data_IF_629195750097
#
_entry.id   IF_629195750097
#
_cell.length_a   1.000
_cell.length_b   1.000
_cell.length_c   1.000
_cell.angle_alpha   90.00
_cell.angle_beta   90.00
_cell.angle_gamma   90.00
#
_symmetry.space_group_name_H-M   'P 1'
#
loop_
_entity.id
_entity.type
_entity.pdbx_description
1 polymer ?
#
# COMPACT_ATOMS: atom_id res chain seq x y z
N UNK A 1 1.52 -3.57 1.19
CA UNK A 1 0.67 -3.24 2.41
C UNK A 1 -0.80 -4.08 1.96
N UNK A 2 -1.38 -4.26 1.00
CA UNK A 2 -2.71 -4.86 0.74
C UNK A 2 -2.51 -6.38 1.13
N UNK A 3 -3.65 -7.31 2.18
CA UNK A 3 -3.49 -8.15 2.24
C UNK A 3 -4.01 -9.19 1.29
N UNK A 4 -4.35 -10.31 0.62
CA UNK A 4 -3.96 -11.47 1.30
C UNK A 4 -1.90 -11.51 1.07
N UNK A 5 -1.61 -11.26 0.17
CA UNK A 5 -0.28 -11.09 -0.38
C UNK A 5 1.10 -10.34 0.32
N UNK A 6 0.47 -9.15 0.67
CA UNK A 6 1.30 -7.71 1.55
C UNK A 6 2.52 -7.82 1.09
N UNK A 7 3.72 -8.74 0.57
CA UNK A 7 4.49 -8.80 0.29
C UNK A 7 5.89 -9.15 1.28
N UNK A 8 7.14 -9.32 0.81
CA UNK A 8 7.88 -9.83 1.76
C UNK A 8 8.03 -9.48 3.02
N UNK A 9 8.05 -8.01 3.24
CA UNK A 9 8.46 -7.09 4.41
C UNK A 9 7.47 -7.56 5.11
N UNK A 10 6.22 -8.17 4.93
CA UNK A 10 5.22 -8.53 5.52
C UNK A 10 5.51 -10.09 6.44
N UNK A 11 6.22 -10.95 5.88
CA UNK A 11 6.86 -11.88 6.66
C UNK A 11 7.58 -11.64 7.83
N UNK A 12 8.61 -10.59 7.41
CA UNK A 12 9.68 -10.15 8.53
C UNK A 12 8.57 -9.66 9.23
N UNK A 13 8.32 -8.90 9.22
CA UNK A 13 6.76 -7.61 10.40
C UNK A 13 6.14 -8.76 10.94
N UNK A 14 5.82 -10.23 10.45
CA UNK A 14 4.98 -11.51 11.46
C UNK A 14 6.43 -11.83 12.19
N UNK A 15 7.83 -12.06 12.05
CA UNK A 15 8.85 -12.32 12.76
C UNK A 15 9.56 -11.01 13.21
N UNK A 16 9.46 -10.34 13.01
CA UNK A 16 9.75 -9.65 14.39
C UNK A 16 8.80 -9.25 14.99
N UNK A 17 7.88 -9.16 15.03
CA UNK A 17 6.36 -9.41 15.91
C UNK A 17 6.48 -10.08 16.67
N UNK A 18 7.01 -11.73 16.11
CA UNK A 18 6.80 -12.79 17.36
C UNK A 18 5.10 -13.36 16.84
N UNK A 19 4.40 -12.64 15.55
CA UNK A 19 3.09 -12.87 15.69
C UNK A 19 2.51 -13.48 14.17
N UNK A 20 1.84 -14.69 14.23
CA UNK A 20 1.59 -15.63 12.72
C UNK A 20 1.17 -14.47 11.91
N UNK A 21 1.83 -14.60 10.52
CA UNK A 21 1.67 -13.74 9.40
C UNK A 21 0.02 -13.21 9.12
N UNK A 22 -1.14 -14.37 9.04
CA UNK A 22 -2.82 -14.22 9.22
C UNK A 22 -3.18 -13.29 10.11
N UNK A 23 -2.40 -13.15 11.28
CA UNK A 23 -2.50 -11.62 12.02
C UNK A 23 -2.20 -10.72 11.78
N UNK A 24 -0.83 -10.47 11.08
CA UNK A 24 -0.61 -9.33 10.73
C UNK A 24 -1.37 -8.88 9.47
N UNK A 25 -1.83 -9.79 8.63
CA UNK A 25 -2.58 -9.87 7.35
C UNK A 25 -3.81 -9.22 7.39
N UNK A 26 -4.68 -9.89 8.98
CA UNK A 26 -5.59 -9.48 9.24
C UNK A 26 -5.86 -7.79 9.83
N UNK A 27 -5.00 -7.62 10.84
CA UNK A 27 -4.70 -5.90 10.70
C UNK A 27 -4.30 -5.64 9.51
N UNK A 28 -4.04 -5.66 8.63
CA UNK A 28 -3.44 -4.84 7.79
C UNK A 28 -5.22 -4.43 6.64
N UNK A 29 -6.41 -5.39 6.84
CA UNK A 29 -7.13 -5.16 6.04
C UNK A 29 -7.72 -3.65 5.85
N UNK A 30 -8.12 -3.36 7.05
CA UNK A 30 -8.77 -1.65 7.30
C UNK A 30 -7.84 -0.14 6.85
N UNK A 31 -6.48 -0.77 7.50
CA UNK A 31 -5.60 0.23 6.48
C UNK A 31 -5.45 0.07 5.34
N UNK A 32 -5.40 -1.25 4.50
CA UNK A 32 -5.17 -1.29 2.78
C UNK A 32 -6.13 -0.59 2.34
N UNK A 33 -7.64 -1.02 3.10
CA UNK A 33 -8.96 -0.25 2.22
C UNK A 33 -8.80 1.04 2.55
N UNK A 34 -8.57 1.85 4.10
CA UNK A 34 -8.64 3.13 3.40
C UNK A 34 -7.46 4.00 2.55
N UNK A 35 -6.07 3.55 2.84
CA UNK A 35 -4.96 3.58 2.10
C UNK A 35 -5.35 3.69 0.02
N UNK A 36 -6.15 2.57 -0.39
CA UNK A 36 -6.72 2.29 -1.55
C UNK A 36 -7.42 2.91 -2.35
N UNK A 37 -8.60 3.45 -1.05
CA UNK A 37 -10.01 3.61 -1.32
C UNK A 37 -9.40 5.40 -1.13
N UNK A 38 -8.30 6.30 -0.69
CA UNK A 38 -7.83 7.43 -0.86
C UNK A 38 -7.34 7.78 -1.90
N UNK A 39 -6.77 6.89 -2.33
CA UNK A 39 -6.04 7.04 -3.49
C UNK A 39 -6.86 6.84 -4.58
N UNK A 40 -7.85 6.69 -4.74
CA UNK A 40 -8.44 6.14 -5.51
C UNK A 40 -9.49 7.30 -5.96
N UNK A 41 -9.90 7.83 -4.77
CA UNK A 41 -10.23 9.52 -4.53
C UNK A 41 -9.50 10.52 -5.18
N UNK A 42 -8.38 10.69 -4.72
CA UNK A 42 -7.90 11.31 -4.91
C UNK A 42 -7.15 11.62 -6.55
N UNK A 43 -6.80 10.04 -7.24
CA UNK A 43 -6.89 10.06 -8.74
C UNK A 43 -8.10 10.20 -9.38
N UNK A 44 -8.74 10.52 -9.07
CA UNK A 44 -10.35 9.91 -9.45
C UNK A 44 -11.02 11.70 -9.48
N UNK A 45 -10.61 12.16 -8.13
CA UNK A 45 -10.64 14.10 -8.39
C UNK A 45 -9.74 14.38 -9.79
N UNK A 46 -8.30 14.03 -9.57
CA UNK A 46 -7.86 14.61 -10.70
C UNK A 46 -8.17 14.59 -11.84
N UNK A 47 -8.50 13.39 -12.38
CA UNK A 47 -8.71 12.69 -13.38
C UNK A 47 -9.57 13.41 -14.23
N UNK A 48 -10.94 13.58 -12.89
CA UNK A 48 -11.40 14.61 -13.37
C UNK A 48 -11.41 16.18 -13.61
N UNK A 49 -10.71 17.03 -13.05
CA UNK A 49 -10.16 18.22 -13.08
C UNK A 49 -9.17 18.36 -14.27
N UNK A 50 -8.44 17.24 -15.31
CA UNK A 50 -8.06 17.12 -16.23
C UNK A 50 -8.74 16.73 -17.34
N UNK A 51 -10.50 16.05 -17.24
CA UNK A 51 -11.34 15.63 -17.85
C UNK A 51 -10.95 14.44 -18.50
N UNK A 52 -10.50 13.97 -18.15
CA UNK A 52 -10.13 12.33 -18.47
C UNK A 52 -11.15 11.26 -19.05
N UNK A 53 -11.40 11.21 -19.93
CA UNK A 53 -12.11 9.73 -20.56
C UNK A 53 -11.55 8.38 -20.66
N UNK A 54 -12.88 7.40 -20.07
CA UNK A 54 -12.12 5.95 -20.13
C UNK A 54 -12.41 5.72 -21.84
N UNK A 55 -11.90 4.70 -21.54
CA UNK A 55 -11.68 3.66 -23.69
C UNK A 55 -13.20 3.09 -23.97
N UNK A 56 -13.58 3.37 -24.87
CA UNK A 56 -15.21 2.16 -25.12
C UNK A 56 -14.71 0.99 -24.98
N UNK A 57 -16.10 0.50 -24.45
CA UNK A 57 -15.98 -0.59 -23.98
C UNK A 57 -15.75 -1.81 -24.77
N UNK A 58 -15.99 -1.26 -26.09
CA UNK A 58 -15.55 -2.61 -26.81
C UNK A 58 -14.09 -3.02 -27.21
N UNK A 59 -13.22 -1.74 -26.29
CA UNK A 59 -11.66 -2.06 -26.66
C UNK A 59 -11.07 -2.91 -25.45
N UNK A 60 -11.96 -3.07 -24.41
CA UNK A 60 -11.94 -3.88 -23.16
C UNK A 60 -11.26 -5.27 -23.62
N UNK A 61 -11.01 -6.28 -23.09
CA UNK A 61 -10.85 -7.73 -22.82
C UNK A 61 -12.84 -8.42 -22.39
N UNK A 62 -12.49 -9.12 -22.97
CA UNK A 62 -13.88 -9.55 -22.82
C UNK A 62 -13.95 -10.74 -21.70
N UNK A 63 -14.85 -10.61 -20.69
CA UNK A 63 -14.71 -10.68 -19.62
C UNK A 63 -14.79 -12.75 -19.56
N UNK A 64 -15.85 -13.39 -20.51
CA UNK A 64 -15.20 -14.54 -20.78
C UNK A 64 -13.65 -15.16 -20.88
N UNK A 65 -13.03 -14.54 -21.43
CA UNK A 65 -11.78 -15.11 -21.96
C UNK A 65 -11.11 -14.43 -20.30
N UNK A 66 -11.60 -13.71 -19.27
CA UNK A 66 -10.72 -13.68 -18.49
C UNK A 66 -10.92 -14.64 -17.18
N UNK A 67 -12.38 -14.88 -17.06
CA UNK A 67 -13.00 -16.26 -16.12
C UNK A 67 -12.18 -17.84 -16.39
N UNK A 68 -12.23 -17.97 -18.05
CA UNK A 68 -11.76 -18.91 -18.49
C UNK A 68 -10.23 -19.25 -17.84
N UNK A 69 -9.25 -17.68 -17.71
CA UNK A 69 -8.21 -18.05 -17.39
C UNK A 69 -7.60 -17.95 -16.01
N UNK A 70 -9.27 -18.09 -14.73
CA UNK A 70 -8.61 -17.57 -13.55
C UNK A 70 -8.36 -18.93 -12.82
N UNK A 71 -8.22 -20.57 -13.56
CA UNK A 71 -7.31 -21.29 -12.95
C UNK A 71 -5.86 -20.79 -13.15
N UNK A 72 -5.82 -19.97 -13.27
CA UNK A 72 -4.08 -19.55 -13.20
C UNK A 72 -3.84 -18.93 -11.49
N UNK A 73 -4.43 -18.37 -11.02
CA UNK A 73 -4.66 -17.98 -9.80
C UNK A 73 -4.72 -18.67 -8.58
N UNK A 74 -4.96 -20.32 -9.29
CA UNK A 74 -5.00 -21.30 -7.87
C UNK A 74 -3.84 -21.22 -6.98
N UNK A 75 -2.68 -21.48 -7.55
CA UNK A 75 -1.36 -21.49 -7.02
C UNK A 75 -1.69 -20.52 -5.93
N UNK A 76 -1.81 -19.09 -6.26
CA UNK A 76 -1.90 -18.04 -5.11
C UNK A 76 -2.82 -18.06 -4.30
N UNK A 77 -4.31 -18.64 -4.69
CA UNK A 77 -4.76 -19.33 -3.83
C UNK A 77 -4.57 -20.34 -2.52
N UNK A 78 -3.99 -21.11 -3.10
CA UNK A 78 -2.98 -22.83 -2.43
C UNK A 78 -1.91 -21.70 -1.49
N UNK A 79 -1.53 -20.56 -1.65
CA UNK A 79 -0.97 -20.09 -1.17
C UNK A 79 -1.17 -19.40 -0.35
N UNK A 80 -2.52 -18.81 -0.03
CA UNK A 80 -2.91 -17.31 0.78
C UNK A 80 -3.87 -18.61 1.78
N UNK A 81 -4.50 -19.80 1.19
CA UNK A 81 -5.03 -20.52 2.09
C UNK A 81 -3.93 -21.40 3.31
N UNK A 82 -2.99 -22.06 2.62
CA UNK A 82 -1.54 -22.94 3.34
C UNK A 82 -1.36 -21.76 4.46
N UNK A 83 -0.75 -20.11 3.82
CA UNK A 83 -0.28 -19.44 5.29
C UNK A 83 -1.28 -19.25 6.19
N UNK A 84 -2.60 -18.91 5.86
CA UNK A 84 -3.79 -18.82 6.76
C UNK A 84 -4.12 -19.93 7.55
N UNK A 85 -3.43 -20.91 6.97
CA UNK A 85 -4.21 -22.25 8.25
C UNK A 85 -3.25 -22.11 9.15
N UNK A 86 -1.96 -21.45 8.97
CA UNK A 86 -0.74 -21.79 10.17
C UNK A 86 -0.34 -23.28 10.22
N UNK A 87 -0.58 -24.37 9.61
CA UNK A 87 0.06 -25.64 9.78
C UNK A 87 1.43 -25.67 9.22
N UNK A 88 1.91 -25.13 8.34
CA UNK A 88 3.47 -25.32 7.86
C UNK A 88 4.34 -23.52 8.06
N UNK A 89 5.13 -23.58 8.09
CA UNK A 89 6.30 -22.69 7.77
C UNK A 89 6.18 -22.06 6.64
N UNK A 90 6.46 -20.87 6.76
CA UNK A 90 5.94 -19.97 5.63
C UNK A 90 6.55 -20.11 3.90
N UNK A 91 8.26 -20.43 4.24
CA UNK A 91 8.80 -21.02 3.60
C UNK A 91 8.21 -22.57 3.11
N UNK A 92 7.55 -23.41 3.30
CA UNK A 92 7.38 -24.27 3.51
C UNK A 92 5.56 -24.26 2.30
N UNK A 93 4.82 -23.15 3.00
CA UNK A 93 3.75 -22.92 2.17
C UNK A 93 4.04 -22.55 0.68
N UNK A 94 4.92 -21.74 0.43
CA UNK A 94 5.84 -21.31 -0.69
C UNK A 94 6.26 -22.21 -1.35
N UNK A 95 6.60 -23.09 -1.16
CA UNK A 95 7.20 -24.47 -1.71
C UNK A 95 6.56 -25.03 -2.30
N UNK A 96 5.37 -25.26 -1.53
CA UNK A 96 4.16 -26.16 -2.17
C UNK A 96 3.22 -25.15 -3.41
N UNK A 97 3.07 -23.80 -3.23
CA UNK A 97 2.45 -22.96 -3.77
C UNK A 97 3.09 -23.07 -5.34
N UNK A 98 4.38 -22.83 -4.73
CA UNK A 98 5.11 -22.93 -6.38
C UNK A 98 5.28 -24.43 -7.02
N UNK A 99 5.13 -25.67 -6.87
CA UNK A 99 4.84 -26.68 -7.35
C UNK A 99 3.36 -26.92 -7.84
N UNK A 100 2.60 -26.24 -6.57
CA UNK A 100 0.71 -26.32 -7.67
C UNK A 100 1.40 -24.93 -8.67
N UNK A 101 1.87 -24.26 -9.24
CA UNK A 101 2.15 -23.43 -10.22
C UNK A 101 2.44 -24.03 -11.25
N UNK A 102 4.03 -24.93 -10.83
CA UNK A 102 4.39 -25.60 -11.97
C UNK A 102 2.98 -26.80 -12.59
N UNK A 103 2.37 -27.20 -11.46
CA UNK A 103 1.43 -28.05 -12.24
C UNK A 103 0.24 -27.75 -13.56
N UNK A 104 -0.42 -26.65 -12.56
CA UNK A 104 -1.33 -25.78 -13.12
C UNK A 104 -0.74 -25.29 -14.46
N UNK A 105 0.12 -24.80 -14.83
CA UNK A 105 1.13 -24.17 -15.83
C UNK A 105 1.44 -25.52 -16.76
N UNK A 106 1.61 -26.47 -16.31
CA UNK A 106 2.18 -27.81 -16.96
C UNK A 106 0.23 -28.30 -17.59
N UNK A 107 -0.84 -28.06 -17.36
CA UNK A 107 -1.57 -28.34 -17.23
C UNK A 107 -2.36 -27.63 -18.62
N UNK A 108 -2.12 -26.12 -18.38
CA UNK A 108 -2.35 -25.06 -19.28
C UNK A 108 -1.40 -25.24 -20.26
N UNK A 109 -0.42 -25.33 -19.97
CA UNK A 109 0.49 -26.02 -21.77
C UNK A 109 -0.14 -26.90 -22.64
N UNK A 110 -0.40 -27.89 -21.81
CA UNK A 110 -1.12 -29.60 -22.39
C UNK A 110 -2.08 -28.90 -22.78
N UNK A 111 -3.02 -28.44 -22.49
CA UNK A 111 -4.54 -28.15 -22.89
C UNK A 111 -4.44 -26.75 -24.00
N UNK A 112 -3.32 -26.06 -24.24
CA UNK A 112 -3.22 -25.21 -25.05
C UNK A 112 -2.68 -25.54 -26.01
N UNK A 113 -1.75 -26.69 -26.01
CA UNK A 113 -1.46 -27.37 -27.35
C UNK A 113 -1.95 -28.69 -27.78
N UNK A 114 -3.23 -29.10 -27.09
CA UNK A 114 -4.20 -29.95 -27.52
C UNK A 114 -4.85 -29.08 -28.58
N UNK A 115 -5.18 -27.90 -28.29
CA UNK A 115 -6.02 -27.11 -28.98
C UNK A 115 -5.59 -26.54 -30.19
N UNK A 116 -4.10 -26.49 -30.25
CA UNK A 116 -3.51 -25.24 -31.59
C UNK A 116 -3.02 -26.75 -31.95
N UNK A 117 -3.08 -28.33 -31.94
CA UNK A 117 -2.83 -29.29 -32.93
C UNK A 117 -2.90 -29.17 -34.08
N UNK A 118 -1.39 -28.85 -34.96
CA UNK A 118 -1.59 -29.45 -36.35
C UNK A 118 -2.28 -30.04 -37.08
N UNK A 119 -3.23 -30.11 -38.04
CA UNK A 119 -3.71 -31.40 -38.60
C UNK A 119 -2.57 -32.46 -39.38
N UNK A 120 -2.53 -33.81 -38.17
CA UNK A 120 -1.06 -34.26 -38.39
C UNK A 120 -0.85 -35.10 -37.60
N UNK A 121 -0.34 -34.29 -36.35
CA UNK A 121 0.11 -34.51 -35.12
C UNK A 121 -0.47 -35.15 -34.19
N UNK A 122 -0.03 -36.32 -33.90
CA UNK A 122 -0.50 -37.23 -32.87
C UNK A 122 -0.33 -36.95 -31.46
N UNK A 123 -1.66 -36.78 -30.49
CA UNK A 123 -1.48 -36.91 -29.48
C UNK A 123 -0.53 -36.38 -28.29
N UNK A 124 0.05 -37.66 -28.61
CA UNK A 124 1.88 -37.81 -27.94
C UNK A 124 2.37 -37.09 -28.26
N UNK A 125 2.82 -36.70 -29.77
CA UNK A 125 3.70 -35.90 -29.58
C UNK A 125 3.40 -34.06 -29.09
N UNK A 126 2.27 -33.75 -29.05
CA UNK A 126 1.85 -32.24 -28.74
C UNK A 126 1.83 -32.58 -27.03
N UNK A 127 1.62 -33.82 -26.42
CA UNK A 127 2.03 -33.81 -24.88
C UNK A 127 3.26 -33.57 -24.92
N UNK A 128 4.63 -34.29 -25.47
CA UNK A 128 5.83 -34.36 -25.28
C UNK A 128 6.18 -32.68 -25.31
N UNK A 129 5.88 -32.12 -26.78
CA UNK A 129 5.98 -30.31 -26.84
C UNK A 129 5.83 -29.72 -25.84
N UNK A 130 4.49 -29.96 -25.36
CA UNK A 130 4.16 -28.90 -23.79
C UNK A 130 4.86 -29.28 -22.39
N UNK A 131 5.28 -30.27 -22.29
CA UNK A 131 6.31 -31.51 -21.55
C UNK A 131 7.81 -30.19 -21.33
N UNK A 132 8.08 -30.42 -23.18
CA UNK A 132 9.44 -29.63 -23.14
C UNK A 132 8.86 -28.06 -22.70
N UNK A 133 8.17 -27.53 -23.03
CA UNK A 133 8.09 -26.02 -22.93
C UNK A 133 7.72 -26.11 -21.14
N UNK A 134 6.86 -27.19 -20.45
CA UNK A 134 7.02 -26.54 -19.13
C UNK A 134 8.30 -26.74 -18.27
N UNK A 135 9.09 -27.86 -18.79
CA UNK A 135 10.61 -27.90 -18.26
C UNK A 135 11.14 -26.66 -18.32
N UNK A 136 11.33 -26.24 -19.59
CA UNK A 136 12.12 -24.84 -19.85
C UNK A 136 11.64 -23.64 -18.86
N UNK A 137 10.49 -23.45 -18.90
CA UNK A 137 9.54 -22.53 -18.38
C UNK A 137 9.95 -22.60 -16.92
N UNK A 138 10.16 -23.93 -16.27
CA UNK A 138 10.19 -23.74 -14.94
C UNK A 138 11.48 -23.16 -15.10
N UNK A 139 12.42 -24.02 -15.74
CA UNK A 139 14.19 -23.63 -15.56
C UNK A 139 14.19 -21.93 -15.38
N UNK A 140 13.70 -21.40 -16.50
CA UNK A 140 13.71 -19.83 -16.64
C UNK A 140 12.86 -19.39 -15.35
N UNK A 141 12.21 -20.06 -14.80
CA UNK A 141 11.41 -19.32 -13.71
C UNK A 141 12.67 -19.42 -12.40
N UNK A 142 12.96 -20.77 -12.57
CA UNK A 142 13.73 -21.41 -11.20
C UNK A 142 15.41 -20.04 -11.37
N UNK A 143 15.36 -20.10 -12.22
CA UNK A 143 17.04 -19.05 -12.91
C UNK A 143 16.33 -17.85 -12.16
N UNK A 144 15.09 -17.63 -12.58
CA UNK A 144 15.20 -15.69 -12.24
C UNK A 144 14.47 -15.33 -10.87
N UNK A 145 14.03 -16.69 -10.50
CA UNK A 145 13.90 -16.69 -8.86
C UNK A 145 15.24 -16.88 -8.22
N UNK A 146 16.52 -17.50 -8.78
CA UNK A 146 17.65 -17.46 -7.85
C UNK A 146 17.98 -16.26 -7.97
N UNK A 147 18.15 -15.51 -9.35
CA UNK A 147 19.11 -14.00 -9.71
C UNK A 147 18.35 -12.76 -9.27
N UNK A 148 16.71 -12.59 -8.33
CA UNK A 148 16.10 -12.26 -7.49
C UNK A 148 16.81 -12.37 -6.47
N UNK A 149 16.65 -13.25 -5.63
CA UNK A 149 17.28 -13.98 -4.37
C UNK A 149 18.34 -13.34 -4.23
N UNK A 150 19.39 -12.99 -5.25
CA UNK A 150 20.54 -12.64 -4.82
C UNK A 150 19.88 -11.20 -4.52
N UNK A 151 19.83 -9.98 -5.12
CA UNK A 151 19.70 -9.07 -5.02
C UNK A 151 18.54 -8.64 -3.27
N UNK A 152 17.77 -9.43 -2.94
CA UNK A 152 17.22 -9.40 -1.51
C UNK A 152 18.09 -9.84 -0.84
N UNK A 153 18.67 -10.78 -0.89
CA UNK A 153 19.98 -11.76 0.26
C UNK A 153 21.61 -10.47 0.47
N UNK A 154 21.21 -10.08 -0.45
CA UNK A 154 22.52 -8.55 -0.27
C UNK A 154 21.81 -7.40 0.61
N UNK A 155 20.58 -7.22 0.34
CA UNK A 155 19.98 -5.77 0.77
C UNK A 155 19.45 -6.28 1.94
N UNK A 156 19.04 -7.49 2.19
CA UNK A 156 18.70 -8.08 3.87
C UNK A 156 20.39 -8.08 4.75
N UNK A 157 21.35 -8.84 4.30
CA UNK A 157 22.83 -8.49 4.80
C UNK A 157 22.86 -7.02 5.02
N UNK A 158 23.07 -6.21 4.03
CA UNK A 158 23.15 -4.30 4.65
C UNK A 158 22.66 -4.40 5.67
N UNK A 159 20.85 -4.52 5.27
CA UNK A 159 20.63 -3.78 6.82
C UNK A 159 20.92 -4.31 7.68
N UNK A 160 20.97 -5.55 7.98
CA UNK A 160 21.34 -6.12 9.16
C UNK A 160 22.91 -5.48 9.78
N UNK A 161 23.71 -5.12 8.78
CA UNK A 161 24.93 -5.11 9.31
C UNK A 161 24.70 -3.62 9.54
N UNK A 162 23.79 -2.36 8.53
CA UNK A 162 23.50 -0.92 9.14
C UNK A 162 22.42 -1.15 11.16
N UNK A 163 21.80 -1.69 11.09
CA UNK A 163 20.63 -1.92 11.83
C UNK A 163 21.86 -2.62 13.43
N UNK A 164 22.83 -3.40 13.35
CA UNK A 164 24.23 -3.88 14.04
C UNK A 164 25.13 -2.83 14.26
N UNK A 165 25.96 -1.87 13.30
CA UNK A 165 26.67 -0.75 14.25
C UNK A 165 25.93 0.49 14.50
N UNK A 166 24.33 0.64 14.01
CA UNK A 166 23.27 1.50 14.59
C UNK A 166 23.30 1.20 16.34
N UNK A 167 23.10 -0.02 16.41
CA UNK A 167 22.75 -0.82 17.78
C UNK A 167 24.30 -0.21 19.00
N UNK A 168 25.02 -1.16 18.21
CA UNK A 168 26.32 -1.34 18.68
C UNK A 168 27.02 0.19 18.85
N UNK A 169 26.82 1.02 18.20
CA UNK A 169 27.51 2.45 18.51
C UNK A 169 26.41 3.68 19.18
N UNK A 170 25.17 2.93 19.84
CA UNK A 170 24.60 3.27 20.85
C UNK A 170 23.92 4.83 20.21
N UNK A 171 23.75 4.40 18.62
CA UNK A 171 22.80 5.66 18.14
C UNK A 171 21.31 5.79 17.94
N UNK A 172 20.97 4.21 18.03
CA UNK A 172 19.62 4.16 18.20
C UNK A 172 19.00 3.92 19.48
N UNK A 173 19.68 4.19 20.64
CA UNK A 173 19.29 5.01 22.04
C UNK A 173 19.62 6.46 21.55
N UNK A 174 20.65 6.84 21.48
CA UNK A 174 20.44 7.84 21.19
C UNK A 174 19.59 8.99 20.26
N UNK A 175 18.99 8.32 19.28
CA UNK A 175 17.92 9.00 18.60
C UNK A 175 16.35 9.00 19.06
N UNK A 176 16.18 7.63 20.46
CA UNK A 176 14.78 7.54 20.91
C UNK A 176 14.94 8.72 21.71
N UNK A 177 16.11 8.47 22.72
CA UNK A 177 15.96 10.07 24.06
C UNK A 177 15.89 11.06 23.18
N UNK A 178 16.73 11.52 21.89
CA UNK A 178 16.44 12.71 21.65
C UNK A 178 14.95 13.00 20.90
N UNK A 179 14.38 12.37 20.13
CA UNK A 179 13.25 12.20 20.02
C UNK A 179 12.12 11.92 20.78
N UNK A 180 12.55 11.46 21.77
CA UNK A 180 11.12 11.29 23.22
C UNK A 180 11.50 12.46 24.06
N UNK A 181 12.55 12.64 24.24
CA UNK A 181 13.32 14.36 24.92
C UNK A 181 12.38 15.63 24.23
N UNK A 182 12.60 15.35 22.92
CA UNK A 182 11.91 16.75 22.35
C UNK A 182 10.32 16.70 22.37
N UNK A 183 9.76 15.12 21.99
CA UNK A 183 8.50 15.17 22.20
C UNK A 183 7.63 15.53 23.29
N UNK A 184 8.55 15.15 24.47
CA UNK A 184 7.86 15.37 25.41
C UNK A 184 6.68 14.80 25.48
N UNK A 185 5.20 15.24 26.00
CA UNK A 185 4.09 15.05 26.05
C UNK A 185 3.41 15.11 24.80
N UNK A 186 3.66 15.51 24.15
CA UNK A 186 3.42 15.49 22.22
C UNK A 186 3.46 14.72 21.57
N UNK A 187 2.79 13.51 21.64
CA UNK A 187 3.33 12.53 21.03
C UNK A 187 3.37 12.80 19.34
N UNK A 188 2.64 13.40 18.80
CA UNK A 188 2.17 13.86 17.49
C UNK A 188 3.85 14.57 17.09
N UNK A 189 4.57 15.54 18.03
CA UNK A 189 5.64 15.67 17.29
C UNK A 189 6.76 14.62 17.46
N UNK A 190 6.82 13.72 18.16
CA UNK A 190 7.24 12.34 18.31
C UNK A 190 7.23 11.30 16.93
N UNK A 191 5.95 11.27 16.49
CA UNK A 191 5.53 10.74 15.13
C UNK A 191 5.95 11.30 13.99
N UNK A 192 6.09 12.51 13.92
CA UNK A 192 6.54 13.88 12.74
C UNK A 192 8.29 13.57 12.81
N UNK A 193 9.06 13.65 13.91
CA UNK A 193 10.39 13.63 14.18
C UNK A 193 10.27 12.13 13.62
N UNK A 194 9.98 11.09 13.75
CA UNK A 194 9.83 9.55 13.38
C UNK A 194 9.40 9.32 12.25
N UNK A 195 8.45 9.88 11.74
CA UNK A 195 8.55 10.22 10.02
C UNK A 195 9.22 10.50 9.61
N UNK A 196 10.40 11.87 9.71
CA UNK A 196 11.35 12.09 9.03
C UNK A 196 12.39 11.49 8.92
N UNK A 197 12.44 10.68 9.95
CA UNK A 197 13.75 9.49 10.11
C UNK A 197 13.67 8.34 9.50
N UNK A 198 12.63 7.86 9.35
CA UNK A 198 11.88 6.83 8.59
C UNK A 198 12.31 7.18 7.11
N UNK A 199 11.86 8.32 6.55
CA UNK A 199 11.88 8.72 5.07
C UNK A 199 13.28 8.65 4.79
N UNK A 200 13.79 9.26 5.71
CA UNK A 200 15.49 9.35 5.35
C UNK A 200 16.47 8.01 5.67
N UNK A 201 16.12 7.39 6.47
CA UNK A 201 16.73 5.85 6.86
C UNK A 201 16.02 4.76 5.47
N UNK A 202 14.79 5.22 4.99
CA UNK A 202 14.62 4.46 4.08
C UNK A 202 14.40 4.52 2.44
N UNK A 203 15.54 5.85 2.20
CA UNK A 203 15.67 6.62 0.76
C UNK A 203 16.12 5.49 0.34
N UNK A 204 16.07 5.16 -1.26
CA UNK A 204 16.74 4.24 -2.13
C UNK A 204 16.73 2.91 -1.79
N UNK A 205 16.49 2.01 -0.38
CA UNK A 205 16.68 1.12 -0.36
C UNK A 205 15.65 0.23 -0.59
N UNK A 206 15.86 -1.49 -1.02
CA UNK A 206 14.52 -2.19 -0.91
C UNK A 206 13.73 -1.99 0.03
N UNK A 207 12.46 -1.92 -0.47
CA UNK A 207 11.19 -2.42 0.96
C UNK A 207 11.62 -3.51 1.90
N UNK A 208 11.72 -5.08 1.60
CA UNK A 208 12.32 -5.53 3.08
C UNK A 208 13.86 -5.18 3.85
N UNK A 209 14.57 -4.37 2.81
CA UNK A 209 16.02 -4.05 3.72
C UNK A 209 15.51 -3.10 4.53
N UNK A 210 14.66 -1.96 3.78
CA UNK A 210 13.99 -1.07 4.42
C UNK A 210 13.26 -0.96 5.77
N UNK A 211 12.44 -1.70 5.56
CA UNK A 211 11.49 -2.74 7.21
C UNK A 211 12.27 -2.92 8.00
N UNK A 212 13.58 -4.08 7.36
CA UNK A 212 14.46 -4.32 8.62
C UNK A 212 14.84 -3.24 9.25
N UNK A 213 16.25 -1.94 8.34
CA UNK A 213 15.93 -0.96 8.80
C UNK A 213 15.32 0.11 10.40
N UNK A 214 14.03 -0.07 9.71
CA UNK A 214 12.53 0.44 10.11
C UNK A 214 12.52 -0.35 11.44
N UNK A 215 12.19 -1.51 11.35
CA UNK A 215 11.81 -2.42 12.44
C UNK A 215 12.66 -2.35 13.64
N UNK A 216 14.20 -2.01 13.41
CA UNK A 216 15.47 -2.32 14.80
C UNK A 216 15.64 -0.95 15.44
N UNK A 217 15.17 0.10 14.25
CA UNK A 217 15.86 1.48 14.87
C UNK A 217 14.56 2.33 14.96
N UNK A 218 13.73 2.51 14.40
CA UNK A 218 12.42 3.54 14.24
C UNK A 218 11.27 3.33 14.99
N UNK A 219 11.19 1.63 14.79
CA UNK A 219 10.31 1.02 16.02
C UNK A 219 10.03 0.87 16.96
N UNK A 220 11.25 1.20 18.02
CA UNK A 220 11.50 0.84 19.29
C UNK A 220 11.29 2.61 19.46
N UNK A 221 11.13 4.27 18.97
CA UNK A 221 11.06 4.88 19.06
C UNK A 221 10.03 5.62 19.38
N UNK A 222 8.75 4.57 18.71
CA UNK A 222 7.41 4.93 18.62
C UNK A 222 6.54 4.19 20.04
N UNK A 223 7.63 3.03 20.27
CA UNK A 223 7.23 2.10 21.40
C UNK A 223 7.35 2.52 22.95
N UNK A 224 8.84 3.50 22.54
CA UNK A 224 8.92 4.46 23.53
C UNK A 224 8.51 5.70 24.01
N UNK A 225 6.95 6.22 23.24
CA UNK A 225 6.60 7.10 23.22
C UNK A 225 5.20 6.65 23.31
N UNK A 226 4.71 5.15 24.38
CA UNK A 226 3.72 4.66 24.39
C UNK A 226 2.94 4.03 22.94
N UNK A 227 3.46 4.03 22.03
CA UNK A 227 2.68 3.37 20.93
C UNK A 227 2.32 2.00 20.91
N UNK A 228 1.38 1.31 20.53
CA UNK A 228 1.34 -0.01 20.75
C UNK A 228 2.36 -1.00 19.71
N UNK A 229 2.67 -1.66 19.60
CA UNK A 229 4.04 -2.69 19.10
C UNK A 229 3.27 -2.78 17.91
N UNK A 230 2.40 -3.20 17.57
CA UNK A 230 1.78 -3.47 15.66
C UNK A 230 1.36 -2.01 15.04
N UNK A 231 0.99 -1.13 16.35
CA UNK A 231 0.85 0.32 15.27
C UNK A 231 2.08 1.09 14.88
N UNK A 232 3.24 0.75 15.78
CA UNK A 232 4.66 1.21 15.58
C UNK A 232 5.08 0.53 14.27
N UNK A 233 5.21 -0.78 14.18
CA UNK A 233 5.25 -1.89 13.22
C UNK A 233 5.01 -1.13 11.93
N UNK A 234 3.63 -0.83 12.22
CA UNK A 234 2.47 -0.65 10.59
C UNK A 234 2.77 0.73 10.31
N UNK A 235 3.51 1.72 11.47
CA UNK A 235 3.49 3.57 10.99
C UNK A 235 5.02 3.31 10.31
N UNK A 236 5.99 2.77 10.70
CA UNK A 236 6.89 2.44 10.12
C UNK A 236 7.63 2.12 8.64
N UNK A 237 6.52 0.73 8.66
CA UNK A 237 6.54 0.46 7.36
C UNK A 237 6.31 1.17 6.26
N UNK A 238 4.47 2.07 6.86
CA UNK A 238 3.81 2.89 6.04
C UNK A 238 5.08 3.95 5.52
N UNK A 239 5.81 4.59 6.49
CA UNK A 239 6.91 5.49 6.32
C UNK A 239 7.99 5.24 5.71
N UNK A 240 8.42 4.18 5.60
CA UNK A 240 9.44 3.19 4.98
C UNK A 240 8.75 3.51 3.48
N UNK A 241 8.37 2.59 2.78
CA UNK A 241 7.55 2.82 1.55
C UNK A 241 6.98 3.92 1.21
N UNK A 242 6.93 5.01 2.12
CA UNK A 242 6.62 6.51 1.68
C UNK A 242 7.57 7.41 0.88
N UNK A 243 8.63 6.48 1.55
CA UNK A 243 10.21 7.10 1.16
C UNK A 243 10.39 7.02 -0.62
N UNK A 244 9.78 5.80 -0.97
CA UNK A 244 10.46 5.39 -2.46
C UNK A 244 9.36 6.62 -3.46
N UNK A 245 8.29 7.21 -2.97
CA UNK A 245 7.55 8.48 -3.50
C UNK A 245 8.07 10.14 -2.96
N UNK A 246 8.91 9.85 -1.99
CA UNK A 246 9.10 11.35 -1.75
C UNK A 246 10.21 11.70 -2.24
N UNK A 247 10.50 12.57 -2.47
CA UNK A 247 11.28 13.57 -2.96
C UNK A 247 12.69 13.97 -1.93
N UNK A 248 13.64 13.80 -1.97
CA UNK A 248 14.21 14.08 -3.54
C UNK A 248 14.95 12.45 -3.90
N UNK A 249 14.78 11.20 -3.37
CA UNK A 249 14.51 10.05 -4.36
C UNK A 249 13.81 9.72 -4.80
N UNK A 250 12.49 9.61 -4.51
CA UNK A 250 11.18 8.86 -5.33
C UNK A 250 11.91 7.99 -6.23
N UNK A 251 12.19 6.94 -6.33
CA UNK A 251 12.77 6.07 -7.04
C UNK A 251 11.78 5.25 -7.64
N UNK A 252 10.77 5.07 -7.38
CA UNK A 252 10.03 4.57 -8.05
C UNK A 252 9.04 5.60 -8.83
N UNK A 253 8.75 6.90 -8.54
CA UNK A 253 8.74 8.14 -9.29
C UNK A 253 9.41 8.54 -10.56
N UNK A 254 10.34 8.42 -10.26
CA UNK A 254 11.38 8.63 -11.14
C UNK A 254 11.69 7.99 -12.67
N UNK A 255 11.77 6.26 -11.91
CA UNK A 255 11.41 5.11 -13.33
C UNK A 255 9.96 5.68 -13.94
N UNK A 256 8.72 5.84 -12.73
CA UNK A 256 7.61 6.23 -14.04
C UNK A 256 7.62 7.68 -14.75
N UNK A 257 9.04 8.19 -14.25
CA UNK A 257 8.93 9.69 -15.14
C UNK A 257 9.88 9.11 -16.49
N UNK A 258 10.45 8.20 -16.36
CA UNK A 258 11.35 7.66 -17.40
C UNK A 258 10.40 7.09 -18.76
N UNK A 259 8.80 6.16 -18.22
CA UNK A 259 7.97 6.05 -19.45
C UNK A 259 7.41 7.29 -19.65
N UNK A 260 7.07 8.00 -18.71
CA UNK A 260 6.17 9.18 -19.53
C UNK A 260 6.61 10.29 -19.93
N UNK A 261 8.10 10.06 -20.03
CA UNK A 261 9.23 11.69 -20.55
C UNK A 261 8.73 12.78 -20.11
N UNK A 262 8.66 12.69 -18.58
CA UNK A 262 8.80 13.59 -17.90
C UNK A 262 9.95 13.69 -17.04
N UNK A 263 9.86 15.15 -16.01
CA UNK A 263 11.14 15.49 -15.06
C UNK A 263 10.46 15.35 -13.95
N UNK A 264 11.82 14.24 -13.51
CA UNK A 264 11.69 13.63 -12.30
C UNK A 264 11.36 14.42 -11.33
N UNK A 265 11.95 15.20 -11.05
CA UNK A 265 11.35 15.74 -9.81
C UNK A 265 9.93 15.98 -9.38
N UNK A 266 10.10 16.72 -10.70
CA UNK A 266 8.37 17.31 -10.81
C UNK A 266 7.22 16.10 -10.72
N UNK A 267 7.24 14.96 -11.31
CA UNK A 267 6.45 13.40 -11.24
C UNK A 267 6.95 13.18 -9.91
N UNK A 268 7.92 12.78 -9.29
CA UNK A 268 7.87 12.80 -7.51
C UNK A 268 7.00 13.84 -6.83
N UNK A 269 7.04 15.17 -6.97
CA UNK A 269 6.19 16.12 -6.21
C UNK A 269 5.01 16.00 -6.76
N UNK A 270 4.25 15.46 -7.58
CA UNK A 270 3.00 14.86 -8.02
C UNK A 270 2.73 13.90 -7.22
N UNK A 271 3.56 12.76 -7.40
CA UNK A 271 3.54 11.03 -6.67
C UNK A 271 2.97 11.56 -5.24
N UNK A 272 3.98 12.05 -4.61
CA UNK A 272 3.79 12.33 -3.05
C UNK A 272 2.31 13.24 -3.16
N UNK A 273 1.86 14.30 -3.82
CA UNK A 273 0.99 14.98 -3.72
C UNK A 273 -0.24 14.04 -3.68
N UNK A 274 -0.40 13.45 -4.90
CA UNK A 274 -1.44 11.92 -5.15
C UNK A 274 -1.23 10.85 -4.20
N UNK A 275 -0.47 10.85 -3.51
CA UNK A 275 -0.64 9.32 -2.39
C UNK A 275 -0.63 9.89 -0.50
N UNK A 276 -1.14 11.46 -1.23
CA UNK A 276 -1.21 11.99 0.56
C UNK A 276 -1.96 11.04 1.85
N UNK A 277 -2.70 10.08 1.06
CA UNK A 277 -3.34 9.32 1.65
C UNK A 277 -2.18 8.27 2.71
N UNK A 278 -1.31 8.23 1.92
CA UNK A 278 -0.22 7.06 2.57
C UNK A 278 0.66 7.74 3.59
N UNK A 279 0.97 9.51 3.72
CA UNK A 279 1.09 9.82 4.91
C UNK A 279 0.18 10.16 6.36
N UNK A 280 -1.56 10.06 5.51
CA UNK A 280 -2.31 10.28 6.86
C UNK A 280 -2.62 9.23 7.70
N UNK A 281 -2.84 7.68 6.77
CA UNK A 281 -2.85 6.47 7.32
C UNK A 281 -2.31 6.27 8.86
N UNK A 282 -1.17 6.44 8.90
CA UNK A 282 0.19 5.87 9.52
C UNK A 282 -0.46 6.67 11.14
N UNK A 283 -0.68 8.01 10.74
CA UNK A 283 -0.94 8.65 12.09
C UNK A 283 -2.64 8.14 13.09
N UNK A 284 -3.40 8.17 11.45
CA UNK A 284 -4.60 7.39 12.40
C UNK A 284 -4.39 6.20 12.97
N UNK A 285 -3.67 5.06 12.80
CA UNK A 285 -3.12 3.80 13.06
C UNK A 285 -2.58 4.17 14.61
N UNK A 286 -1.79 5.30 14.52
CA UNK A 286 -0.57 5.21 15.86
C UNK A 286 -1.71 5.95 16.93
N UNK A 287 -2.64 6.24 16.36
CA UNK A 287 -3.25 7.18 17.56
C UNK A 287 -4.99 6.02 17.63
N UNK A 288 -5.36 5.13 17.06
CA UNK A 288 -6.38 4.38 16.91
C UNK A 288 -5.97 3.10 16.58
N UNK A 289 -6.08 2.31 17.72
CA UNK A 289 -5.34 0.69 17.52
C UNK A 289 -6.50 0.33 17.11
N UNK A 290 -7.82 0.73 17.32
CA UNK A 290 -9.13 -0.16 16.80
C UNK A 290 -8.96 -0.45 15.40
N UNK A 291 -8.30 0.59 14.43
CA UNK A 291 -7.96 0.21 13.54
C UNK A 291 -7.83 -0.84 12.77
N UNK A 292 -6.72 -1.60 13.50
CA UNK A 292 -5.25 -2.91 13.48
C UNK A 292 -6.08 -3.68 14.52
N UNK A 293 -7.34 -3.82 14.74
CA UNK A 293 -8.46 -5.19 15.48
C UNK A 293 -7.46 -5.51 16.63
N UNK A 294 -7.35 -4.33 17.40
CA UNK A 294 -6.21 -4.37 18.57
C UNK A 294 -7.09 -3.61 19.65
N UNK A 295 -7.34 -4.36 21.20
CA UNK A 295 -7.99 -3.54 22.32
C UNK A 295 -9.59 -4.65 22.09
N UNK A 296 -10.58 -4.14 23.15
CA UNK A 296 -12.08 -3.78 23.18
C UNK A 296 -12.57 -2.94 22.65
N UNK A 297 -13.49 -3.46 21.06
CA UNK A 297 -13.91 -2.57 20.43
C UNK A 297 -15.15 -3.06 19.85
N UNK A 298 -16.42 -2.33 19.37
CA UNK A 298 -17.45 -2.72 19.33
C UNK A 298 -17.46 -2.45 17.98
N UNK A 299 -18.50 -3.40 17.02
CA UNK A 299 -18.41 -2.99 15.44
C UNK A 299 -18.71 -2.19 14.75
N UNK A 300 -19.56 -1.47 16.20
CA UNK A 300 -20.33 -0.16 15.37
C UNK A 300 -18.94 0.87 15.83
N UNK A 301 -17.98 0.85 16.71
CA UNK A 301 -16.65 2.17 16.78
C UNK A 301 -15.92 1.51 15.36
N UNK A 302 -15.53 0.35 15.13
CA UNK A 302 -15.15 -0.10 13.66
C UNK A 302 -15.57 0.99 12.39
N UNK A 303 -17.01 0.78 12.16
CA UNK A 303 -17.48 1.41 11.63
C UNK A 303 -17.70 2.81 10.88
N UNK A 304 -17.74 3.33 12.51
CA UNK A 304 -17.88 4.79 12.51
C UNK A 304 -16.21 5.55 12.10
N UNK A 305 -14.90 4.52 12.71
CA UNK A 305 -13.82 5.03 12.17
C UNK A 305 -13.51 5.17 10.78
N UNK A 306 -13.70 3.59 10.45
CA UNK A 306 -13.82 3.65 9.22
C UNK A 306 -14.61 4.71 8.25
N UNK A 307 -15.94 5.24 8.46
CA UNK A 307 -16.38 6.02 7.55
C UNK A 307 -15.91 7.67 8.05
N UNK A 308 -15.87 7.82 9.11
CA UNK A 308 -15.18 9.09 9.43
C UNK A 308 -13.83 9.32 8.83
N UNK A 309 -12.78 8.02 8.72
CA UNK A 309 -11.71 8.26 8.43
C UNK A 309 -11.79 8.25 6.57
N UNK A 310 -12.53 8.04 6.02
CA UNK A 310 -12.78 7.75 4.29
C UNK A 310 -13.73 9.38 4.22
N UNK A 311 -14.12 9.40 4.70
CA UNK A 311 -15.07 11.57 4.87
C UNK A 311 -13.80 12.36 5.22
N UNK A 312 -12.67 11.70 5.75
CA UNK A 312 -11.26 13.14 6.23
C UNK A 312 -10.72 12.85 4.94
N UNK A 313 -10.46 11.94 4.63
CA UNK A 313 -9.53 11.37 3.54
C UNK A 313 -10.01 11.96 2.09
N UNK A 314 -11.60 12.11 2.30
CA UNK A 314 -12.17 12.85 0.54
C UNK A 314 -12.05 14.33 1.74
N UNK A 315 -12.16 14.68 2.09
CA UNK A 315 -11.94 16.15 2.67
C UNK A 315 -10.37 16.92 2.23
N UNK A 316 -9.41 15.81 2.75
CA UNK A 316 -7.83 15.93 2.43
C UNK A 316 -7.23 15.96 0.64
N UNK A 317 -8.16 14.83 0.16
CA UNK A 317 -7.92 14.92 -1.38
C UNK A 317 -8.17 16.13 -1.91
N UNK A 318 -9.91 16.86 -1.85
CA UNK A 318 -10.41 17.68 -1.76
C UNK A 318 -9.48 19.17 -1.81
N UNK A 319 -8.70 19.28 -0.41
CA UNK A 319 -7.93 20.27 -0.51
C UNK A 319 -6.76 20.47 -1.03
N UNK A 320 -6.07 18.94 -1.20
CA UNK A 320 -4.70 18.76 -2.17
C UNK A 320 -5.19 19.20 -4.08
N UNK A 321 -5.83 18.10 -4.46
CA UNK A 321 -6.62 18.47 -5.87
C UNK A 321 -7.29 20.10 -6.57
N UNK A 322 -7.51 20.45 -5.14
CA UNK A 322 -8.59 21.88 -5.51
C UNK A 322 -9.76 22.10 -6.68
N UNK A 323 -10.57 20.70 -6.60
CA UNK A 323 -11.45 20.84 -7.52
C UNK A 323 -12.08 19.45 -7.24
N UNK A 324 -13.85 19.86 -6.98
CA UNK A 324 -14.57 18.46 -6.94
C UNK A 324 -15.94 18.85 -7.69
N UNK A 325 -16.54 19.98 -7.78
CA UNK A 325 -17.54 20.06 -8.86
C UNK A 325 -17.45 21.15 -9.40
N UNK A 326 -16.78 22.35 -9.00
CA UNK A 326 -15.93 23.12 -9.62
C UNK A 326 -14.70 23.57 -8.71
N UNK A 327 -13.93 24.69 -9.52
CA UNK A 327 -12.81 25.48 -8.83
C UNK A 327 -13.09 25.37 -7.15
N UNK A 328 -11.92 25.08 -6.23
CA UNK A 328 -12.35 25.22 -4.81
C UNK A 328 -11.74 26.30 -4.88
N UNK A 329 -11.91 27.77 -3.97
CA UNK A 329 -10.98 28.23 -3.53
C UNK A 329 -9.86 28.17 -2.63
N UNK A 330 -8.92 28.70 -2.07
CA UNK A 330 -8.28 28.50 -1.33
C UNK A 330 -8.65 28.12 0.49
N UNK A 331 -9.46 29.18 0.39
CA UNK A 331 -10.21 29.48 1.74
C UNK A 331 -10.88 28.35 2.58
N UNK A 332 -11.47 27.39 1.07
CA UNK A 332 -12.62 26.22 1.68
C UNK A 332 -11.62 25.28 1.27
N UNK A 333 -10.37 25.27 0.84
CA UNK A 333 -9.66 23.51 0.59
C UNK A 333 -8.79 23.58 2.12
N UNK A 334 -8.64 24.73 2.77
CA UNK A 334 -8.19 25.14 3.70
C UNK A 334 -9.28 24.32 4.80
N UNK A 335 -10.50 24.89 4.79
CA UNK A 335 -11.34 24.23 5.43
C UNK A 335 -12.09 22.82 5.66
N UNK A 336 -11.53 22.39 4.23
CA UNK A 336 -11.92 20.95 3.68
C UNK A 336 -10.72 19.89 4.52
N UNK A 337 -9.35 20.75 4.81
CA UNK A 337 -8.02 20.21 5.17
C UNK A 337 -7.99 19.81 7.11
N UNK A 338 -8.59 20.82 7.31
CA UNK A 338 -8.85 21.34 8.42
C UNK A 338 -9.80 20.31 9.14
N UNK A 339 -10.98 20.17 8.35
CA UNK A 339 -11.95 19.15 8.76
C UNK A 339 -11.77 17.62 8.34
N UNK A 340 -11.10 17.68 7.76
CA UNK A 340 -10.09 16.49 7.39
C UNK A 340 -9.38 15.94 8.06
N UNK A 341 -8.42 16.40 8.77
CA UNK A 341 -7.75 16.70 10.06
C UNK A 341 -8.73 15.88 11.21
N UNK A 342 -9.50 17.34 11.69
CA UNK A 342 -9.87 16.97 12.79
C UNK A 342 -10.41 15.70 13.23
N UNK A 343 -11.08 14.89 12.18
CA UNK A 343 -11.93 13.81 11.59
C UNK A 343 -10.28 12.39 11.68
N UNK A 344 -9.37 12.85 11.97
CA UNK A 344 -8.35 11.61 12.38
C UNK A 344 -8.16 11.43 13.68
N UNK A 345 -8.62 12.13 14.45
CA UNK A 345 -8.74 11.97 16.41
C UNK A 345 -10.03 11.75 16.05
N UNK A 346 -10.44 10.42 16.77
CA UNK A 346 -11.55 10.01 16.88
C UNK A 346 -12.17 10.41 18.12
N UNK A 347 -12.82 11.32 18.61
CA UNK A 347 -13.40 11.75 19.05
C UNK A 347 -15.23 12.29 18.85
N UNK A 348 -16.15 11.82 19.42
CA UNK A 348 -17.55 11.56 18.66
C UNK A 348 -17.34 13.76 18.59
N UNK A 349 -16.81 14.31 19.35
CA UNK A 349 -17.55 16.05 18.71
C UNK A 349 -16.67 16.20 17.79
N UNK A 350 -15.24 15.93 17.73
CA UNK A 350 -14.75 16.41 16.12
C UNK A 350 -14.82 15.39 15.44
N UNK A 351 -15.68 14.34 15.34
CA UNK A 351 -16.07 13.63 14.32
C UNK A 351 -17.22 14.34 13.68
N UNK A 352 -18.27 14.46 14.34
CA UNK A 352 -19.47 15.50 14.17
C UNK A 352 -19.24 16.63 13.49
N UNK A 353 -18.07 17.08 13.95
CA UNK A 353 -17.93 19.13 13.32
C UNK A 353 -17.41 18.64 12.06
N UNK A 354 -16.41 17.33 11.84
CA UNK A 354 -15.84 17.34 10.48
C UNK A 354 -16.44 17.02 9.83
N UNK A 355 -17.51 16.36 9.86
CA UNK A 355 -18.53 15.86 9.03
C UNK A 355 -19.37 16.47 8.62
N UNK A 356 -20.21 17.35 9.70
CA UNK A 356 -20.85 18.63 9.02
C UNK A 356 -20.03 19.83 8.23
N UNK A 357 -18.63 19.90 8.72
CA UNK A 357 -17.95 20.76 7.52
C UNK A 357 -17.87 20.35 6.52
N UNK A 358 -17.55 18.84 6.24
CA UNK A 358 -17.32 18.65 4.66
C UNK A 358 -18.36 18.36 3.92
N UNK A 359 -19.44 17.87 4.40
CA UNK A 359 -20.93 17.51 4.08
C UNK A 359 -21.35 19.04 3.48
N UNK A 360 -21.33 19.97 4.52
CA UNK A 360 -21.66 21.73 4.14
C UNK A 360 -21.30 22.58 2.86
N UNK A 361 -19.74 21.86 2.57
CA UNK A 361 -18.65 22.65 2.00
C UNK A 361 -18.80 22.24 0.59
N UNK A 362 -19.03 20.31 0.66
CA UNK A 362 -19.09 19.92 -0.63
C UNK A 362 -20.35 19.99 -1.21
N UNK A 363 -22.07 20.48 -0.55
CA UNK A 363 -22.84 20.89 -0.93
C UNK A 363 -22.64 22.45 -1.97
N UNK A 364 -22.15 23.22 -0.55
CA UNK A 364 -21.74 24.67 -1.56
C UNK A 364 -21.44 24.09 -2.86
N UNK A 365 -19.93 23.22 -2.91
CA UNK A 365 -19.46 23.30 -4.01
C UNK A 365 -20.65 22.65 -5.26
N UNK A 366 -20.87 21.53 -4.74
CA UNK A 366 -22.17 21.52 -6.11
C UNK A 366 -22.96 22.48 -6.56
N UNK A 367 -23.62 23.77 -5.52
CA UNK A 367 -24.39 24.34 -6.31
C UNK A 367 -23.99 25.15 -6.76
N UNK A 368 -22.38 25.55 -6.35
CA UNK A 368 -21.48 26.39 -7.52
C UNK A 368 -21.15 25.70 -8.74
N UNK A 369 -21.42 24.44 -8.59
CA UNK A 369 -20.36 23.73 -10.02
C UNK A 369 -22.22 23.83 -10.88
N UNK A 370 -22.97 23.62 -10.51
CA UNK A 370 -24.69 23.47 -11.01
C UNK A 370 -24.71 24.77 -11.78
N UNK A 371 -24.25 25.99 -11.05
CA UNK A 371 -24.48 27.19 -12.07
C UNK A 371 -23.55 27.76 -12.69
N UNK A 372 -22.06 26.85 -12.56
CA UNK A 372 -21.24 27.33 -13.70
C UNK A 372 -21.65 26.17 -14.96
N UNK A 373 -21.74 24.91 -15.05
CA UNK A 373 -22.30 24.17 -15.42
C UNK A 373 -23.88 24.96 -16.19
N UNK A 374 -24.18 25.64 -15.59
CA UNK A 374 -25.55 26.33 -16.21
C UNK A 374 -25.95 27.36 -16.94
N UNK A 375 -24.46 28.26 -16.81
CA UNK A 375 -24.02 29.06 -17.17
C UNK A 375 -23.09 28.84 -18.77
N UNK A 376 -22.36 27.98 -18.68
CA UNK A 376 -22.12 27.47 -19.42
C UNK A 376 -22.43 26.88 -20.50
N UNK A 377 -23.92 25.77 -20.27
CA UNK A 377 -24.61 25.61 -21.75
C UNK A 377 -25.74 26.81 -21.97
N UNK A 378 -25.40 27.89 -21.49
CA UNK A 378 -26.52 29.09 -21.80
C UNK A 378 -25.30 30.17 -22.98
N UNK A 379 -24.28 29.68 -22.70
CA UNK A 379 -23.12 30.21 -23.75
C UNK A 379 -22.88 29.47 -24.80
#
# INVERSE_FOLDING_TARGET
IMPPIMGAAAFLMAEYMGIPYIEVASKAIIPALLYFTGIFITVHLEAKKLGLKGMPMDSLPKISYLIKNSFLILPLVLLVWLVASGTRTMAYSAAISILGAFLVGLINFILIELRQRKAGETAGQAVAQALHIAVYAAYEALQAGAKNCIAVAAACAMAGLIAGCITVTGLASTLINVIVNFAGDATIIGLVLTMLTCIVLGMGVPTTANYCIMAATTAPILIALGIPQIAAHFFVFYFGIVADITPPVALAAYAGSAIAKSNPMRTGVNAARLAIAAFIVPYILAFNPVMLLEGTFTTLEIVQVIGTSLIGLFGIAVSLNGHVFAHVNPIFRILFAAGGICMMVPDTLTDVIGIAAIVALTAFQMFLGRRERAAAAAA
#
